data_IF_639330513033
#
_entry.id   IF_639330513033
#
_cell.length_a   1.000
_cell.length_b   1.000
_cell.length_c   1.000
_cell.angle_alpha   90.00
_cell.angle_beta   90.00
_cell.angle_gamma   90.00
#
_symmetry.space_group_name_H-M   'P 1'
#
loop_
_entity.id
_entity.type
_entity.pdbx_description
1 polymer ?
#
# COMPACT_ATOMS: atom_id res chain seq x y z
N UNK A 1 -29.13 -3.29 -32.62
CA UNK A 1 -27.66 -2.83 -32.97
C UNK A 1 -27.04 -2.16 -31.80
N UNK A 2 -26.78 -2.87 -31.15
CA UNK A 2 -25.78 -2.62 -29.88
C UNK A 2 -24.35 -2.22 -30.34
N UNK A 3 -23.75 -1.08 -30.24
CA UNK A 3 -23.15 -0.31 -30.45
C UNK A 3 -21.76 -0.72 -29.21
N UNK A 4 -20.90 -1.73 -29.77
CA UNK A 4 -19.63 -1.71 -28.92
C UNK A 4 -18.68 -0.73 -28.34
N UNK A 5 -19.35 0.09 -27.13
CA UNK A 5 -18.52 0.51 -26.41
C UNK A 5 -17.11 -0.02 -25.94
N UNK A 6 -16.14 0.24 -27.06
CA UNK A 6 -15.27 0.03 -26.81
C UNK A 6 -14.43 0.38 -25.49
N UNK A 7 -14.27 -1.31 -24.60
CA UNK A 7 -14.11 -1.21 -23.45
C UNK A 7 -13.11 -0.20 -23.34
N UNK A 8 -13.01 0.57 -22.30
CA UNK A 8 -11.76 1.36 -21.88
C UNK A 8 -11.50 0.77 -20.88
N UNK A 9 -9.64 0.52 -21.63
CA UNK A 9 -8.80 -0.41 -19.98
C UNK A 9 -8.78 -0.14 -18.94
N UNK A 10 -9.21 1.25 -18.38
CA UNK A 10 -8.57 1.97 -16.95
C UNK A 10 -9.98 2.20 -16.40
N UNK A 11 -11.71 1.87 -17.27
CA UNK A 11 -12.61 1.95 -17.08
C UNK A 11 -13.60 1.56 -17.25
N UNK A 12 -13.71 0.00 -17.49
CA UNK A 12 -14.02 -1.01 -18.34
C UNK A 12 -15.74 -0.96 -17.91
N UNK A 13 -16.31 -0.57 -16.83
CA UNK A 13 -17.65 -0.70 -16.37
C UNK A 13 -17.79 0.82 -16.06
N UNK A 14 -19.51 0.79 -15.67
CA UNK A 14 -19.68 2.15 -15.25
C UNK A 14 -19.23 2.62 -13.82
N UNK A 15 -19.62 1.38 -13.02
CA UNK A 15 -18.90 2.00 -11.44
C UNK A 15 -17.77 2.14 -11.68
N UNK A 16 -16.38 1.76 -11.60
CA UNK A 16 -15.49 1.85 -12.09
C UNK A 16 -15.31 3.13 -12.81
N UNK A 17 -16.03 3.49 -13.64
CA UNK A 17 -16.07 5.22 -14.20
C UNK A 17 -17.07 5.94 -13.05
N UNK A 18 -17.71 5.89 -12.56
CA UNK A 18 -18.21 6.64 -11.23
C UNK A 18 -17.15 6.64 -10.14
N UNK A 19 -16.59 5.44 -9.81
CA UNK A 19 -15.60 5.81 -8.79
C UNK A 19 -14.41 6.61 -8.92
N UNK A 20 -13.57 6.49 -10.12
CA UNK A 20 -13.04 7.29 -10.55
C UNK A 20 -13.16 9.10 -11.02
N UNK A 21 -14.40 9.56 -10.77
CA UNK A 21 -14.82 10.44 -11.03
C UNK A 21 -15.34 11.24 -9.25
N UNK A 22 -15.21 10.12 -9.01
CA UNK A 22 -16.44 10.48 -7.24
C UNK A 22 -14.84 10.78 -6.38
N UNK A 23 -13.74 10.06 -6.88
CA UNK A 23 -11.98 10.11 -6.36
C UNK A 23 -11.46 11.28 -6.79
N UNK A 24 -11.25 11.52 -7.97
CA UNK A 24 -10.55 12.87 -8.79
C UNK A 24 -11.37 13.75 -7.85
N UNK A 25 -12.62 13.99 -7.75
CA UNK A 25 -13.40 14.98 -7.14
C UNK A 25 -12.70 15.19 -5.74
N UNK A 26 -12.51 14.15 -4.76
CA UNK A 26 -12.15 13.81 -3.29
C UNK A 26 -10.66 14.01 -3.47
N UNK A 27 -10.25 13.74 -4.11
CA UNK A 27 -8.36 14.21 -4.13
C UNK A 27 -8.61 15.83 -4.26
N UNK A 28 -9.01 16.09 -5.41
CA UNK A 28 -9.17 17.96 -5.70
C UNK A 28 -9.32 18.93 -4.67
N UNK A 29 -10.50 18.10 -4.05
CA UNK A 29 -10.98 18.71 -2.85
C UNK A 29 -10.36 19.28 -1.68
N UNK A 30 -10.10 18.01 -1.08
CA UNK A 30 -10.24 16.91 0.14
C UNK A 30 -8.17 16.33 0.57
N UNK A 31 -7.96 15.75 -0.58
CA UNK A 31 -6.46 15.10 0.00
C UNK A 31 -5.54 16.20 -0.75
N UNK A 32 -5.77 17.01 -1.63
CA UNK A 32 -4.50 17.60 -2.48
C UNK A 32 -4.15 19.30 -1.36
N UNK A 33 -5.41 19.70 -0.93
CA UNK A 33 -5.20 21.06 -0.30
C UNK A 33 -4.50 20.58 1.61
N UNK A 34 -4.09 19.36 1.72
CA UNK A 34 -3.55 19.03 2.83
C UNK A 34 -2.17 18.56 3.32
N UNK A 35 -2.15 18.09 2.29
CA UNK A 35 -0.92 16.79 1.67
C UNK A 35 0.98 17.86 1.78
N UNK A 36 0.67 19.15 1.55
CA UNK A 36 1.86 19.55 1.43
C UNK A 36 2.50 20.27 3.30
N UNK A 37 1.47 20.39 3.64
CA UNK A 37 0.86 20.58 5.42
C UNK A 37 1.65 19.32 6.06
N UNK A 38 0.84 18.35 5.65
CA UNK A 38 1.18 17.15 6.57
C UNK A 38 2.21 16.63 6.65
N UNK A 39 2.65 16.47 4.85
CA UNK A 39 4.18 15.86 4.83
C UNK A 39 5.29 16.64 5.81
N UNK A 40 5.17 18.29 5.38
CA UNK A 40 5.86 19.14 6.10
C UNK A 40 5.90 18.72 7.92
N UNK A 41 4.82 18.76 8.21
CA UNK A 41 4.66 18.34 9.97
C UNK A 41 4.58 17.09 10.06
N UNK A 42 5.02 16.46 9.53
CA UNK A 42 5.03 14.74 9.53
C UNK A 42 4.03 14.29 10.10
N UNK A 43 2.71 14.54 9.68
CA UNK A 43 1.96 14.35 10.52
C UNK A 43 0.37 13.33 9.44
N UNK A 44 -0.10 12.26 10.53
CA UNK A 44 -1.21 11.50 9.41
C UNK A 44 -2.39 12.38 9.93
N UNK A 45 -3.18 12.48 8.84
CA UNK A 45 -4.85 13.26 9.08
C UNK A 45 -5.73 12.31 9.25
N UNK A 46 -5.79 11.59 10.66
CA UNK A 46 -6.90 10.25 10.74
C UNK A 46 -8.41 11.08 10.80
N UNK A 47 -8.40 12.04 10.49
CA UNK A 47 -9.61 12.98 10.17
C UNK A 47 -10.34 12.90 8.82
N UNK A 48 -9.67 13.22 7.97
CA UNK A 48 -9.69 12.55 6.26
C UNK A 48 -9.38 11.42 6.13
N UNK A 49 -8.90 10.33 6.76
CA UNK A 49 -8.94 8.95 6.72
C UNK A 49 -10.19 8.99 6.58
N UNK A 50 -10.62 8.67 7.78
CA UNK A 50 -12.20 8.40 8.41
C UNK A 50 -13.09 8.86 7.34
N UNK A 51 -13.13 9.93 6.87
CA UNK A 51 -13.83 10.26 5.11
C UNK A 51 -13.94 9.33 4.32
N UNK A 52 -12.63 8.51 4.25
CA UNK A 52 -12.82 7.19 3.20
C UNK A 52 -13.91 6.39 3.50
N UNK A 53 -13.75 5.74 5.16
CA UNK A 53 -15.02 5.00 5.30
C UNK A 53 -16.13 4.77 4.92
N UNK A 54 -16.70 6.50 5.07
CA UNK A 54 -17.67 7.33 4.66
C UNK A 54 -18.11 7.29 3.28
N UNK A 55 -16.89 6.95 2.22
CA UNK A 55 -17.21 6.61 0.96
C UNK A 55 -17.13 4.97 0.65
N UNK A 56 -17.02 4.15 1.67
CA UNK A 56 -16.73 2.39 1.38
C UNK A 56 -15.36 2.61 0.97
N UNK A 57 -14.21 3.47 1.11
CA UNK A 57 -13.34 2.65 0.58
C UNK A 57 -12.26 2.12 1.39
N UNK A 58 -12.38 2.04 2.20
CA UNK A 58 -11.79 1.17 3.51
C UNK A 58 -11.90 0.04 3.54
N UNK A 59 -13.22 -0.53 2.81
CA UNK A 59 -13.25 -1.54 2.90
C UNK A 59 -13.96 -2.04 1.49
N UNK A 60 -13.20 -1.49 0.74
CA UNK A 60 -13.17 -1.26 -0.77
C UNK A 60 -13.62 -3.21 -1.80
N UNK A 61 -12.70 -3.84 -0.79
CA UNK A 61 -12.81 -5.26 -1.56
C UNK A 61 -13.21 -6.12 -0.19
N UNK A 62 -13.83 -6.08 1.04
CA UNK A 62 -14.70 -6.72 1.77
C UNK A 62 -15.92 -6.89 1.54
N UNK A 63 -16.21 -8.29 1.72
CA UNK A 63 -17.62 -8.53 1.71
C UNK A 63 -18.41 -7.72 2.24
N UNK A 64 -19.88 -7.48 1.53
CA UNK A 64 -21.11 -5.99 2.02
C UNK A 64 -21.37 -6.99 3.20
N UNK A 65 -21.76 -7.89 3.68
CA UNK A 65 -22.04 -8.36 4.83
C UNK A 65 -21.40 -7.85 5.80
N UNK A 66 -20.10 -7.58 6.05
CA UNK A 66 -19.09 -7.25 6.69
C UNK A 66 -18.81 -5.62 6.88
N UNK A 67 -20.01 -4.85 6.22
CA UNK A 67 -19.79 -3.74 5.89
C UNK A 67 -18.52 -3.13 4.51
N UNK A 68 -18.27 -3.58 3.87
CA UNK A 68 -16.83 -3.40 2.95
C UNK A 68 -18.04 -3.13 1.43
N UNK A 69 -17.26 -2.54 0.33
CA UNK A 69 -18.28 -2.44 -1.10
C UNK A 69 -18.29 -3.33 -1.87
N UNK A 70 -17.51 -4.34 -1.06
CA UNK A 70 -17.59 -6.04 -2.39
C UNK A 70 -16.82 -5.65 -3.95
N UNK A 71 -15.99 -4.53 -4.53
CA UNK A 71 -15.18 -4.32 -5.39
C UNK A 71 -13.95 -5.10 -5.64
N UNK A 72 -13.90 -4.69 -7.08
CA UNK A 72 -12.36 -6.30 -7.45
C UNK A 72 -11.36 -5.20 -7.19
N UNK A 73 -10.31 -6.14 -7.59
CA UNK A 73 -8.50 -5.59 -8.03
C UNK A 73 -8.93 -4.30 -8.36
N UNK A 74 -9.30 -3.87 -9.72
CA UNK A 74 -9.40 -2.85 -10.45
C UNK A 74 -9.76 -1.61 -9.55
N UNK A 75 -10.72 -1.29 -8.63
CA UNK A 75 -11.59 -0.89 -7.84
C UNK A 75 -10.19 -0.22 -6.91
N UNK A 76 -9.58 -1.18 -6.60
CA UNK A 76 -8.80 -1.03 -5.93
C UNK A 76 -7.64 -0.29 -6.30
N UNK A 77 -6.97 -0.47 -7.28
CA UNK A 77 -6.01 -0.09 -8.49
C UNK A 77 -6.74 1.68 -8.79
N UNK A 78 -7.82 1.50 -8.84
CA UNK A 78 -8.57 2.67 -9.66
C UNK A 78 -8.25 4.12 -8.25
N UNK A 79 -8.54 3.26 -7.11
CA UNK A 79 -8.46 4.32 -6.06
C UNK A 79 -6.96 4.52 -5.55
N UNK A 80 -6.19 3.45 -5.02
CA UNK A 80 -4.44 3.71 -5.15
C UNK A 80 -4.18 4.79 -6.13
N UNK A 81 -4.30 4.81 -7.67
CA UNK A 81 -3.93 5.61 -8.51
C UNK A 81 -4.07 7.34 -8.10
N UNK A 82 -5.77 7.24 -7.71
CA UNK A 82 -5.99 8.48 -7.31
C UNK A 82 -5.57 9.17 -6.74
N UNK A 83 -6.27 8.34 -5.02
CA UNK A 83 -5.13 9.35 -3.93
C UNK A 83 -3.50 8.86 -4.17
N UNK A 84 -2.78 8.39 -4.44
CA UNK A 84 -1.05 8.65 -5.05
C UNK A 84 -1.28 10.16 -5.83
N UNK A 85 -2.00 10.06 -6.72
CA UNK A 85 -1.70 11.88 -7.64
C UNK A 85 -1.70 12.90 -6.60
N UNK A 86 -1.93 12.92 -5.44
CA UNK A 86 -1.89 13.91 -4.69
C UNK A 86 -0.99 13.62 -3.39
N UNK A 87 -1.33 12.46 -2.85
CA UNK A 87 -0.43 12.14 -0.93
C UNK A 87 -0.40 10.35 -1.61
N UNK A 88 0.87 10.45 -1.87
CA UNK A 88 1.45 8.88 -1.76
C UNK A 88 1.50 8.59 -0.16
N UNK A 89 1.64 9.61 0.95
CA UNK A 89 2.00 8.67 2.05
C UNK A 89 0.39 8.86 2.81
N UNK A 90 -0.67 9.48 2.57
CA UNK A 90 -1.71 9.43 2.80
C UNK A 90 -1.95 8.16 2.22
N UNK A 91 -1.93 7.52 1.35
CA UNK A 91 -2.79 6.60 0.10
C UNK A 91 -1.89 5.33 0.79
N UNK A 92 -0.72 5.33 1.37
CA UNK A 92 -0.17 4.08 1.94
C UNK A 92 -0.10 3.61 3.35
N UNK A 93 -1.08 5.19 4.21
CA UNK A 93 -2.26 4.79 5.14
C UNK A 93 -3.25 3.69 5.07
N UNK A 94 -4.31 4.41 3.73
CA UNK A 94 -5.19 3.66 3.24
C UNK A 94 -4.40 2.14 2.73
N UNK A 95 -3.59 2.21 1.76
CA UNK A 95 -2.84 0.24 1.57
C UNK A 95 -3.09 -0.38 2.86
N UNK A 96 -2.21 0.35 3.78
CA UNK A 96 -2.17 -0.75 4.67
C UNK A 96 -3.62 -1.47 5.24
N UNK A 97 -4.18 0.20 5.65
CA UNK A 97 -5.75 -0.36 6.09
C UNK A 97 -6.59 -1.53 5.25
N UNK A 98 -6.70 -0.91 4.00
CA UNK A 98 -7.31 -1.83 2.98
C UNK A 98 -6.99 -2.70 2.66
N UNK A 99 -5.89 -2.86 2.68
CA UNK A 99 -4.97 -3.79 1.53
C UNK A 99 -4.04 -4.67 2.70
N UNK A 100 -3.51 -4.44 3.34
CA UNK A 100 -2.90 -5.15 4.18
C UNK A 100 -3.59 -5.83 5.58
N UNK A 101 -5.03 -5.24 5.94
CA UNK A 101 -5.42 -5.48 7.19
C UNK A 101 -6.80 -6.05 6.46
N UNK A 102 -7.60 -5.33 6.48
CA UNK A 102 -9.06 -5.77 5.99
C UNK A 102 -9.07 -6.35 5.05
N UNK A 103 -8.78 -6.77 3.91
CA UNK A 103 -8.41 -8.00 2.42
C UNK A 103 -8.10 -8.35 3.31
N UNK A 104 -6.81 -8.69 3.94
CA UNK A 104 -6.55 -9.92 4.61
C UNK A 104 -7.12 -10.76 5.13
N UNK A 105 -7.74 -9.97 6.26
CA UNK A 105 -8.75 -10.50 7.42
C UNK A 105 -10.40 -11.46 6.71
N UNK A 106 -10.56 -10.36 5.71
CA UNK A 106 -11.96 -10.75 4.93
C UNK A 106 -11.31 -11.78 4.08
N UNK A 107 -10.28 -12.13 3.52
CA UNK A 107 -10.20 -13.41 2.83
C UNK A 107 -9.68 -14.82 4.11
N UNK A 108 -8.91 -14.72 4.97
CA UNK A 108 -8.42 -15.47 5.67
C UNK A 108 -9.33 -16.13 7.17
N UNK A 109 -10.06 -14.71 7.70
CA UNK A 109 -10.34 -15.01 8.90
C UNK A 109 -11.56 -15.44 9.08
N UNK A 110 -11.80 -16.14 10.62
CA UNK A 110 -13.30 -17.00 10.40
C UNK A 110 -14.57 -16.15 10.47
N UNK A 111 -15.63 -16.52 9.54
CA UNK A 111 -16.45 -15.43 9.95
C UNK A 111 -16.88 -14.68 11.46
N UNK A 112 -16.70 -15.19 12.07
CA UNK A 112 -17.17 -14.56 13.80
C UNK A 112 -15.76 -13.75 14.10
N UNK A 113 -14.65 -14.14 13.17
CA UNK A 113 -13.53 -12.70 13.40
C UNK A 113 -14.13 -11.40 12.43
N UNK A 114 -14.24 -11.79 11.24
CA UNK A 114 -15.10 -10.87 10.12
C UNK A 114 -15.61 -10.10 10.50
N UNK A 115 -17.05 -10.86 11.40
CA UNK A 115 -17.97 -9.89 11.92
C UNK A 115 -17.28 -9.21 12.89
N UNK A 116 -16.48 -9.74 13.86
CA UNK A 116 -15.95 -8.98 14.83
C UNK A 116 -15.12 -7.65 14.44
N UNK A 117 -14.51 -7.56 13.33
CA UNK A 117 -13.09 -6.60 13.18
C UNK A 117 -13.68 -5.83 12.02
N UNK A 118 -13.92 -6.26 11.08
CA UNK A 118 -14.67 -5.72 9.66
C UNK A 118 -15.73 -4.31 9.35
N UNK A 119 -16.34 -4.39 10.25
CA UNK A 119 -17.46 -3.63 9.96
C UNK A 119 -16.70 -2.09 11.20
N UNK A 120 -16.14 -2.42 11.87
CA UNK A 120 -15.40 -1.20 12.81
C UNK A 120 -14.42 -0.83 11.79
N UNK A 121 -13.16 -1.76 11.27
CA UNK A 121 -12.33 -1.11 10.29
C UNK A 121 -13.15 -0.75 8.76
N UNK A 122 -14.28 -1.08 8.19
CA UNK A 122 -14.52 -0.46 6.88
C UNK A 122 -15.18 0.62 6.88
N UNK A 123 -15.64 1.15 8.03
CA UNK A 123 -16.63 1.89 8.25
C UNK A 123 -15.16 3.71 8.72
N UNK A 124 -14.03 2.90 8.97
CA UNK A 124 -12.81 4.17 9.53
C UNK A 124 -13.32 4.06 11.28
N UNK A 125 -14.00 3.71 12.04
CA UNK A 125 -13.49 3.76 13.67
C UNK A 125 -12.59 3.02 13.96
N UNK A 126 -12.09 1.99 13.61
CA UNK A 126 -10.91 1.78 13.96
C UNK A 126 -9.69 1.65 13.12
N UNK A 127 -8.50 2.21 12.99
CA UNK A 127 -7.47 2.28 11.93
C UNK A 127 -6.45 0.90 12.15
N UNK A 128 -6.11 0.04 11.07
CA UNK A 128 -5.77 -0.98 11.48
C UNK A 128 -4.46 -1.05 10.38
N UNK A 129 -3.72 -2.41 10.89
CA UNK A 129 -2.62 -2.23 10.00
C UNK A 129 -2.00 -3.80 10.15
N UNK A 130 -0.96 -4.35 9.46
CA UNK A 130 -0.14 -5.53 9.30
C UNK A 130 1.10 -5.16 9.95
N UNK A 131 1.46 -6.41 10.81
CA UNK A 131 2.76 -6.50 10.99
C UNK A 131 4.21 -7.22 11.11
N UNK A 132 4.32 -7.45 10.09
CA UNK A 132 5.58 -8.80 9.39
C UNK A 132 6.95 -8.11 9.86
N UNK A 133 7.08 -7.16 9.45
CA UNK A 133 8.68 -6.75 9.08
C UNK A 133 9.24 -6.73 11.08
N UNK A 134 10.74 -6.82 11.15
CA UNK A 134 10.87 -6.85 12.64
C UNK A 134 12.48 -6.26 12.25
N UNK A 135 12.69 -5.29 13.09
CA UNK A 135 14.64 -4.18 12.92
C UNK A 135 15.60 -5.04 12.53
N UNK A 136 15.63 -6.71 12.48
CA UNK A 136 16.52 -7.52 12.06
C UNK A 136 16.08 -8.26 10.48
N UNK A 137 14.81 -8.35 10.38
CA UNK A 137 14.28 -8.67 9.39
C UNK A 137 13.40 -7.93 8.60
N UNK A 138 13.68 -7.67 7.43
CA UNK A 138 12.44 -7.15 5.97
C UNK A 138 12.70 -8.15 5.07
N UNK A 139 13.44 -7.94 3.93
CA UNK A 139 13.33 -9.06 2.86
C UNK A 139 13.27 -10.80 2.86
N UNK A 140 13.98 -10.87 4.28
CA UNK A 140 13.75 -12.36 5.09
C UNK A 140 13.36 -12.91 5.67
N UNK A 141 11.49 -12.73 5.28
CA UNK A 141 10.91 -12.59 6.19
C UNK A 141 9.70 -13.84 7.45
N UNK A 142 10.71 -15.18 6.57
CA UNK A 142 10.80 -16.23 7.01
C UNK A 142 12.19 -16.37 8.23
N UNK A 143 12.68 -15.28 8.31
CA UNK A 143 13.72 -15.13 9.38
C UNK A 143 13.27 -14.22 10.72
N UNK A 144 11.92 -14.19 10.94
CA UNK A 144 11.31 -13.38 11.97
C UNK A 144 11.65 -14.10 13.27
N UNK A 145 11.86 -13.32 14.15
CA UNK A 145 12.15 -13.75 15.53
C UNK A 145 10.97 -13.84 16.51
N UNK A 146 9.72 -12.80 16.56
CA UNK A 146 8.53 -12.64 17.09
C UNK A 146 7.73 -14.02 17.11
N UNK A 147 7.49 -14.79 18.18
CA UNK A 147 7.52 -15.92 18.98
C UNK A 147 6.21 -15.60 19.38
N UNK A 148 5.33 -16.89 19.30
CA UNK A 148 4.17 -16.82 20.34
C UNK A 148 3.65 -17.99 20.60
N UNK A 149 3.82 -18.21 21.82
CA UNK A 149 3.40 -19.26 23.04
C UNK A 149 2.35 -20.16 23.51
N UNK A 150 1.74 -20.97 22.72
CA UNK A 150 0.48 -20.94 23.62
C UNK A 150 0.55 -21.16 25.38
N UNK A 151 -0.29 -20.52 26.15
CA UNK A 151 -0.25 -20.52 27.33
C UNK A 151 -0.49 -21.92 28.38
N UNK A 152 -0.38 -22.39 29.23
CA UNK A 152 -0.52 -23.88 29.87
C UNK A 152 -1.86 -23.94 30.05
N UNK A 153 -2.70 -22.81 30.40
CA UNK A 153 -3.84 -23.13 30.21
C UNK A 153 -4.88 -22.95 28.93
N UNK A 154 -3.96 -23.03 27.98
CA UNK A 154 -4.57 -22.92 26.72
C UNK A 154 -5.47 -22.01 26.27
N UNK A 155 -5.82 -21.31 26.75
CA UNK A 155 -6.20 -19.79 26.40
C UNK A 155 -5.55 -18.66 25.50
N UNK A 156 -4.65 -18.69 25.65
CA UNK A 156 -3.76 -17.31 24.80
C UNK A 156 -2.61 -17.96 24.51
N UNK A 157 -2.28 -17.32 23.28
CA UNK A 157 -1.05 -17.25 22.98
C UNK A 157 -0.19 -15.84 23.96
N UNK A 158 1.24 -16.37 24.29
CA UNK A 158 1.72 -15.33 24.73
C UNK A 158 3.34 -14.55 23.57
N UNK A 159 2.97 -13.69 22.72
CA UNK A 159 3.18 -13.01 21.93
C UNK A 159 4.88 -12.32 22.68
N UNK A 160 5.93 -12.79 21.75
CA UNK A 160 6.95 -11.66 22.57
C UNK A 160 7.47 -10.92 21.28
N UNK A 161 8.46 -10.01 21.24
CA UNK A 161 9.25 -9.61 20.22
C UNK A 161 8.78 -8.18 19.79
N UNK A 162 9.46 -7.76 18.62
CA UNK A 162 9.20 -6.29 18.42
C UNK A 162 8.89 -5.83 16.87
N UNK A 163 7.72 -5.34 16.22
CA UNK A 163 7.84 -5.04 14.71
C UNK A 163 8.30 -4.01 14.35
N UNK A 164 8.60 -3.69 13.18
CA UNK A 164 9.68 -2.35 12.66
C UNK A 164 8.24 -1.81 11.69
N UNK A 165 8.87 -0.74 11.23
CA UNK A 165 8.19 -0.09 9.94
C UNK A 165 6.79 -0.17 9.80
N UNK A 166 6.23 -0.27 10.86
CA UNK A 166 4.44 -0.22 10.53
C UNK A 166 3.63 0.64 10.23
N UNK A 167 3.25 1.33 9.18
CA UNK A 167 2.57 1.42 8.55
C UNK A 167 0.70 1.60 9.28
N UNK A 168 1.01 2.84 9.93
CA UNK A 168 -0.70 3.26 10.75
C UNK A 168 -0.35 2.49 12.32
N UNK A 169 0.65 2.03 12.47
CA UNK A 169 1.29 1.76 13.79
C UNK A 169 0.91 2.64 15.04
N UNK A 170 1.24 3.60 14.94
CA UNK A 170 0.60 4.78 15.83
C UNK A 170 -0.71 5.72 15.10
N UNK A 171 -1.47 6.71 15.46
CA UNK A 171 -2.28 7.57 15.33
C UNK A 171 -1.42 8.78 15.11
N UNK A 172 -0.67 8.77 16.50
CA UNK A 172 0.00 9.87 16.66
C UNK A 172 1.29 9.52 17.40
N UNK A 173 2.07 10.28 18.08
CA UNK A 173 3.58 10.17 19.07
C UNK A 173 3.23 9.41 19.97
N UNK A 174 2.33 9.28 20.80
CA UNK A 174 1.58 8.35 21.75
C UNK A 174 0.65 6.92 21.98
N UNK A 175 -0.48 7.43 20.66
CA UNK A 175 -1.44 6.82 20.63
C UNK A 175 -1.50 5.60 19.61
N UNK A 176 -1.36 4.12 19.87
CA UNK A 176 -1.20 2.71 19.02
C UNK A 176 -2.67 3.01 17.59
N UNK A 177 -2.18 2.55 16.88
CA UNK A 177 -3.15 2.21 16.14
C UNK A 177 -4.39 1.25 16.71
N UNK A 178 -5.32 0.74 16.25
CA UNK A 178 -6.55 0.15 17.50
C UNK A 178 -6.16 -1.02 17.06
N UNK A 179 -6.04 -2.20 15.49
CA UNK A 179 -5.80 -3.01 15.52
C UNK A 179 -5.23 -3.54 14.79
N UNK A 180 -4.00 -4.81 14.87
CA UNK A 180 -3.17 -5.53 13.74
C UNK A 180 -3.21 -6.88 13.65
N UNK A 181 -2.74 -7.50 12.06
CA UNK A 181 -2.94 -8.45 12.25
C UNK A 181 -1.12 -8.93 12.03
N UNK A 182 -0.47 -9.68 13.01
CA UNK A 182 0.27 -10.09 13.27
C UNK A 182 1.23 -10.98 13.08
N UNK A 183 2.13 -11.19 12.24
CA UNK A 183 3.10 -12.66 11.91
C UNK A 183 3.75 -12.85 12.73
N UNK A 184 3.95 -14.33 13.44
CA UNK A 184 4.87 -14.75 14.84
C UNK A 184 5.10 -15.93 14.21
N UNK A 185 6.42 -16.45 14.98
CA UNK A 185 6.39 -18.07 15.09
C UNK A 185 5.81 -18.89 15.94
N UNK A 186 5.18 -19.50 16.03
CA UNK A 186 4.64 -20.76 16.59
C UNK A 186 5.33 -22.12 16.67
N UNK A 187 6.10 -22.63 15.71
CA UNK A 187 6.55 -23.45 15.96
C UNK A 187 8.42 -23.68 15.28
N UNK A 188 8.90 -24.64 15.41
CA UNK A 188 10.40 -25.08 15.04
C UNK A 188 10.67 -26.78 14.40
N UNK A 189 9.82 -26.90 13.54
CA UNK A 189 9.36 -28.07 12.78
C UNK A 189 10.67 -28.28 11.94
N UNK A 190 11.13 -27.10 11.38
CA UNK A 190 12.60 -27.22 10.17
C UNK A 190 11.52 -27.07 9.31
N UNK A 191 10.37 -27.03 8.75
CA UNK A 191 9.28 -26.46 7.71
C UNK A 191 9.29 -25.53 7.94
N UNK A 192 9.81 -24.30 7.80
CA UNK A 192 9.66 -22.78 7.82
C UNK A 192 8.08 -22.29 7.55
N UNK A 193 7.84 -22.81 6.44
CA UNK A 193 6.35 -22.47 5.95
C UNK A 193 4.94 -22.82 6.58
N UNK A 194 5.45 -23.52 8.18
CA UNK A 194 4.15 -24.27 8.52
C UNK A 194 4.85 -24.06 10.60
N UNK A 195 5.85 -22.94 10.37
CA UNK A 195 5.98 -22.34 11.64
C UNK A 195 5.94 -20.89 12.09
N UNK A 196 4.83 -20.78 11.31
CA UNK A 196 4.47 -19.17 11.23
C UNK A 196 2.56 -19.35 11.34
N UNK A 197 2.44 -18.80 12.28
CA UNK A 197 0.84 -17.81 12.42
C UNK A 197 0.80 -17.12 12.74
N UNK A 198 -0.25 -16.26 12.38
CA UNK A 198 -1.15 -14.71 12.33
C UNK A 198 -2.01 -14.73 13.23
N UNK A 199 -2.09 -13.85 13.71
CA UNK A 199 -2.92 -12.97 14.69
C UNK A 199 -3.05 -11.38 14.75
N UNK A 200 -4.88 -11.53 15.12
CA UNK A 200 -5.29 -10.46 15.64
C UNK A 200 -4.98 -9.83 16.55
N UNK A 201 -4.32 -8.64 16.85
CA UNK A 201 -3.88 -8.37 17.99
C UNK A 201 -4.16 -6.57 18.02
N UNK A 202 -5.49 -6.55 19.41
CA UNK A 202 -5.91 -5.40 19.73
C UNK A 202 -5.53 -4.59 20.39
N UNK A 203 -5.70 -3.15 20.01
CA UNK A 203 -4.74 -2.16 21.32
C UNK A 203 -5.38 -2.39 22.63
N UNK A 204 -4.90 -2.11 23.71
CA UNK A 204 -5.37 -2.59 24.81
C UNK A 204 -4.93 -3.91 25.34
N UNK A 205 -4.46 -4.86 24.65
CA UNK A 205 -4.09 -6.48 24.92
C UNK A 205 -2.79 -6.19 26.06
N UNK A 206 -2.88 -6.78 27.26
CA UNK A 206 -1.69 -6.98 28.20
C UNK A 206 -0.66 -7.04 27.56
N UNK A 207 0.46 -6.10 27.64
CA UNK A 207 1.92 -6.83 27.33
C UNK A 207 1.63 -6.06 25.58
N UNK A 208 0.65 -5.00 25.53
CA UNK A 208 1.06 -5.40 23.68
C UNK A 208 1.80 -3.41 23.65
N UNK A 209 2.40 -2.80 23.38
CA UNK A 209 2.70 -1.79 23.27
C UNK A 209 3.58 -0.75 22.05
N UNK A 210 3.32 0.72 21.92
CA UNK A 210 3.81 1.30 21.05
C UNK A 210 5.74 1.46 21.73
N UNK A 211 6.53 1.03 20.57
CA UNK A 211 7.85 1.56 21.06
C UNK A 211 8.27 2.45 20.54
N UNK A 212 8.12 3.15 19.92
CA UNK A 212 8.37 4.41 18.86
C UNK A 212 7.43 4.81 17.91
N UNK A 213 7.13 5.89 17.66
CA UNK A 213 6.55 6.59 16.13
C UNK A 213 8.41 6.73 15.27
N UNK A 214 8.13 6.29 14.39
CA UNK A 214 9.08 6.55 13.58
C UNK A 214 9.20 7.73 12.49
N UNK A 215 10.08 9.14 12.89
CA UNK A 215 10.17 10.32 12.01
C UNK A 215 11.36 10.29 11.40
N UNK A 216 11.41 11.40 10.74
CA UNK A 216 12.58 11.87 9.86
C UNK A 216 12.77 11.27 9.07
N UNK A 217 11.62 10.49 7.92
CA UNK A 217 11.21 9.73 7.14
C UNK A 217 12.50 10.07 5.94
N UNK A 218 12.67 9.66 4.58
CA UNK A 218 13.09 10.46 3.55
C UNK A 218 11.53 10.86 2.68
N UNK A 219 10.74 9.93 2.81
CA UNK A 219 9.44 10.03 2.08
C UNK A 219 8.40 9.78 3.00
N UNK A 220 6.81 9.46 2.51
CA UNK A 220 5.82 9.14 3.06
C UNK A 220 5.63 9.74 4.57
N UNK A 221 6.63 10.80 4.33
CA UNK A 221 6.05 11.42 5.67
C UNK A 221 5.10 11.67 6.44
N UNK A 222 3.84 11.95 5.96
CA UNK A 222 2.30 11.97 6.82
C UNK A 222 2.05 10.84 7.15
N UNK A 223 2.77 9.63 6.53
CA UNK A 223 1.78 8.36 6.91
C UNK A 223 2.73 7.87 8.49
N UNK A 224 1.79 7.68 9.14
CA UNK A 224 2.23 7.11 10.43
C UNK A 224 3.00 5.82 10.35
N UNK A 225 4.30 5.85 10.88
CA UNK A 225 4.98 4.71 10.72
C UNK A 225 5.41 4.47 12.06
N UNK A 226 5.29 3.07 12.95
CA UNK A 226 6.02 3.11 14.21
C UNK A 226 6.68 1.26 14.38
N UNK A 227 7.47 1.34 15.42
CA UNK A 227 7.62 -0.25 16.14
C UNK A 227 6.74 -0.27 17.05
N UNK A 228 6.40 -1.53 17.14
CA UNK A 228 5.35 -2.33 18.17
C UNK A 228 5.93 -3.57 18.81
N UNK A 229 5.69 -3.36 20.30
CA UNK A 229 6.73 -3.73 21.04
C UNK A 229 5.68 -5.13 21.93
N UNK A 230 6.07 -6.30 21.47
CA UNK A 230 5.19 -7.47 22.74
C UNK A 230 6.46 -8.10 23.59
N UNK A 231 5.44 -8.29 25.19
CA UNK A 231 6.12 -8.20 26.30
C UNK A 231 5.00 -9.38 26.78
N UNK A 232 5.44 -10.56 26.47
CA UNK A 232 4.20 -11.90 26.74
C UNK A 232 2.83 -11.39 26.75
N UNK A 233 2.51 -11.04 25.56
CA UNK A 233 1.54 -9.97 25.02
C UNK A 233 0.54 -11.15 25.09
N UNK A 234 -0.87 -11.44 25.70
CA UNK A 234 -1.75 -12.22 25.97
C UNK A 234 -2.76 -11.57 24.95
N UNK A 235 -2.84 -12.50 24.07
CA UNK A 235 -3.60 -12.97 22.66
C UNK A 235 -4.63 -14.00 22.97
N UNK A 236 -5.95 -13.93 23.03
CA UNK A 236 -7.03 -15.01 23.61
C UNK A 236 -6.65 -16.29 21.94
N UNK A 237 -6.73 -17.33 22.18
CA UNK A 237 -6.33 -18.50 20.77
C UNK A 237 -7.65 -18.07 19.94
N UNK A 238 -8.98 -17.98 20.14
CA UNK A 238 -9.83 -17.55 18.72
C UNK A 238 -9.21 -15.97 18.20
N UNK A 239 -8.06 -15.88 18.68
CA UNK A 239 -7.77 -14.48 17.71
C UNK A 239 -6.52 -14.95 16.67
N UNK A 240 -6.26 -16.24 16.61
CA UNK A 240 -5.34 -16.78 15.31
C UNK A 240 -5.84 -16.56 13.81
N UNK A 241 -6.07 -16.00 12.94
CA UNK A 241 -6.39 -16.25 11.85
C UNK A 241 -5.72 -17.26 10.95
N UNK A 242 -6.68 -17.82 10.58
CA UNK A 242 -6.66 -19.45 9.93
C UNK A 242 -6.39 -20.51 10.60
N UNK A 243 -5.67 -21.39 10.54
CA UNK A 243 -4.79 -22.53 11.46
C UNK A 243 -3.72 -22.37 11.78
N UNK A 244 -3.15 -22.79 13.18
CA UNK A 244 -1.59 -22.82 13.63
C UNK A 244 -0.87 -23.13 12.15
N UNK A 245 0.23 -22.43 12.23
CA UNK A 245 1.21 -22.73 11.00
C UNK A 245 0.83 -22.52 9.48
N UNK A 246 -0.55 -21.76 9.19
CA UNK A 246 -1.19 -21.53 8.28
C UNK A 246 -0.80 -19.97 7.34
N UNK A 247 0.27 -19.31 8.25
CA UNK A 247 0.36 -17.94 8.42
C UNK A 247 0.83 -17.26 6.94
N UNK A 248 2.25 -18.25 6.01
CA UNK A 248 2.35 -18.11 4.79
C UNK A 248 1.80 -18.27 3.46
N UNK A 249 0.70 -18.88 3.90
CA UNK A 249 -0.46 -18.88 2.73
C UNK A 249 -1.10 -17.87 2.90
N UNK A 250 -1.57 -17.39 3.62
CA UNK A 250 -2.10 -16.08 4.21
C UNK A 250 -1.41 -14.98 3.86
N UNK A 251 -0.37 -14.61 3.87
CA UNK A 251 0.63 -14.01 3.46
C UNK A 251 0.75 -14.00 2.11
N UNK A 252 0.95 -14.93 1.26
CA UNK A 252 1.25 -15.06 -0.19
C UNK A 252 0.22 -14.43 -1.07
N UNK A 253 -1.35 -14.90 -0.69
CA UNK A 253 -2.57 -14.75 -1.40
C UNK A 253 -3.09 -13.27 -0.99
N UNK A 254 -2.28 -12.72 0.42
CA UNK A 254 -2.42 -11.21 0.23
C UNK A 254 -1.07 -10.10 -0.31
N UNK A 255 -0.20 -11.09 -0.56
CA UNK A 255 0.99 -10.04 -1.55
C UNK A 255 0.84 -9.55 -3.15
N UNK A 256 -0.26 -10.36 -3.77
CA UNK A 256 -0.04 -10.72 -5.43
C UNK A 256 -1.15 -9.15 -5.28
N UNK A 257 -2.50 -8.81 -4.14
CA UNK A 257 -3.15 -7.37 -4.49
C UNK A 257 -2.35 -5.59 -3.99
N UNK A 258 -1.54 -6.39 -2.78
CA UNK A 258 -0.73 -5.65 -2.56
C UNK A 258 0.56 -5.16 -3.50
N UNK A 259 1.08 -6.15 -4.19
CA UNK A 259 1.92 -5.25 -5.20
C UNK A 259 1.50 -4.48 -6.65
N UNK A 260 -0.13 -4.91 -6.77
CA UNK A 260 -0.65 -4.65 -7.72
C UNK A 260 -1.13 -2.92 -6.96
N UNK A 261 -1.56 -2.66 -6.25
CA UNK A 261 -2.03 -1.83 -5.55
C UNK A 261 -0.35 -0.68 -5.12
N UNK A 262 0.04 -0.99 -4.65
CA UNK A 262 1.76 -0.77 -5.21
C UNK A 262 1.79 0.58 -6.25
N UNK A 263 2.02 -1.14 -7.15
CA UNK A 263 1.97 -0.49 -8.59
C UNK A 263 1.08 0.92 -8.89
N UNK A 264 0.05 0.68 -8.54
CA UNK A 264 -0.84 2.13 -8.91
C UNK A 264 -0.63 3.19 -7.95
N UNK A 265 -0.21 3.33 -6.66
CA UNK A 265 0.38 4.35 -6.05
C UNK A 265 1.80 4.75 -7.15
N UNK A 266 2.26 3.88 -7.83
CA UNK A 266 3.85 4.73 -8.45
C UNK A 266 2.99 5.20 -9.74
N UNK A 267 1.86 5.06 -10.22
CA UNK A 267 1.06 5.44 -11.54
C UNK A 267 0.61 7.05 -10.46
N UNK A 268 0.37 7.16 -9.82
CA UNK A 268 -0.34 8.41 -9.42
C UNK A 268 0.98 9.44 -9.33
N UNK A 269 1.98 8.94 -8.65
CA UNK A 269 3.36 9.53 -8.71
C UNK A 269 3.56 10.19 -10.00
N UNK A 270 4.01 9.10 -10.64
CA UNK A 270 4.26 9.74 -12.31
C UNK A 270 3.20 10.51 -13.05
N UNK A 271 1.63 10.03 -12.81
CA UNK A 271 0.92 11.11 -13.35
C UNK A 271 1.28 12.51 -13.10
N UNK A 272 1.13 12.84 -11.88
CA UNK A 272 1.22 14.18 -10.83
C UNK A 272 2.52 14.74 -11.26
N UNK A 273 3.73 14.33 -11.16
CA UNK A 273 5.15 14.41 -11.63
C UNK A 273 5.41 14.81 -12.89
N UNK A 274 4.57 14.14 -14.31
CA UNK A 274 4.32 14.28 -15.30
C UNK A 274 3.19 15.20 -15.89
N UNK A 275 2.02 15.79 -15.35
CA UNK A 275 1.62 16.90 -14.77
C UNK A 275 2.18 18.32 -14.72
N UNK A 276 2.68 18.04 -14.03
CA UNK A 276 3.53 19.21 -13.33
C UNK A 276 4.50 19.78 -14.44
N UNK A 277 5.37 18.40 -14.49
CA UNK A 277 6.05 19.10 -15.45
C UNK A 277 5.61 19.52 -16.78
N UNK A 278 5.09 18.78 -17.42
CA UNK A 278 4.59 19.49 -18.51
C UNK A 278 3.75 20.91 -18.72
N UNK A 279 3.16 21.27 -17.40
CA UNK A 279 2.44 22.43 -17.36
C UNK A 279 3.75 23.95 -16.75
N UNK A 280 4.51 23.08 -15.86
CA UNK A 280 5.86 24.38 -15.99
C UNK A 280 6.54 24.33 -17.35
N UNK A 281 6.46 23.46 -18.11
CA UNK A 281 7.45 23.74 -19.45
C UNK A 281 6.94 24.22 -20.71
N UNK A 282 5.51 24.43 -20.38
CA UNK A 282 4.30 25.49 -21.50
C UNK A 282 5.05 26.49 -20.76
N UNK A 283 4.83 27.00 -19.67
CA UNK A 283 4.58 28.61 -18.79
C UNK A 283 6.08 29.02 -18.81
N UNK A 284 7.13 28.16 -18.46
CA UNK A 284 8.24 29.10 -18.40
C UNK A 284 9.25 28.95 -19.29
N UNK A 285 9.34 30.22 -19.80
CA UNK A 285 10.31 30.69 -20.83
C UNK A 285 12.21 30.89 -20.23
N UNK A 286 12.56 30.49 -21.20
CA UNK A 286 13.98 30.55 -20.87
C UNK A 286 14.41 30.42 -22.65
N UNK A 287 15.66 31.59 -23.04
CA UNK A 287 16.28 32.19 -24.10
C UNK A 287 15.31 32.37 -25.56
N UNK A 288 14.17 33.37 -24.85
CA UNK A 288 13.05 33.90 -25.57
C UNK A 288 11.81 32.82 -26.23
N UNK A 289 11.88 31.84 -25.34
CA UNK A 289 11.00 30.92 -25.76
C UNK A 289 10.53 29.98 -25.16
N UNK A 290 8.95 29.04 -24.48
CA UNK A 290 8.85 28.09 -23.68
C UNK A 290 9.73 27.08 -23.70
N UNK A 291 9.97 26.08 -22.35
CA UNK A 291 10.71 25.02 -22.29
C UNK A 291 10.75 24.22 -23.42
N UNK A 292 9.11 23.82 -23.53
CA UNK A 292 8.61 22.62 -23.97
C UNK A 292 9.27 23.14 -25.81
N UNK A 293 9.81 24.19 -25.88
CA UNK A 293 10.30 23.93 -27.65
C UNK A 293 11.87 23.28 -27.32
N UNK A 294 12.30 22.62 -26.64
CA UNK A 294 13.85 22.47 -26.29
C UNK A 294 13.89 20.60 -26.63
N UNK A 295 14.68 20.72 -26.92
CA UNK A 295 14.65 18.96 -27.31
C UNK A 295 14.73 17.80 -25.87
N UNK A 296 15.69 18.70 -25.01
CA UNK A 296 15.92 17.97 -24.02
C UNK A 296 14.82 17.93 -22.87
N UNK A 297 13.75 18.65 -23.30
CA UNK A 297 12.95 18.84 -22.34
C UNK A 297 11.70 17.95 -22.87
N UNK A 298 11.15 18.27 -23.98
CA UNK A 298 10.74 17.33 -25.00
C UNK A 298 11.19 15.44 -24.91
N UNK A 299 12.15 15.58 -24.69
CA UNK A 299 12.83 13.89 -23.94
C UNK A 299 12.50 14.05 -22.51
N UNK A 300 12.38 14.52 -22.23
CA UNK A 300 11.62 14.26 -20.55
C UNK A 300 10.37 14.04 -20.54
N UNK A 301 9.23 14.59 -21.37
CA UNK A 301 7.68 14.65 -21.28
C UNK A 301 7.66 13.28 -22.24
N UNK A 302 8.19 13.14 -23.21
CA UNK A 302 7.70 11.99 -23.80
C UNK A 302 8.09 10.81 -23.64
N UNK A 303 9.14 10.43 -22.58
CA UNK A 303 9.20 8.90 -22.04
C UNK A 303 9.01 8.95 -21.07
N UNK A 304 8.19 10.16 -20.11
CA UNK A 304 8.09 9.95 -19.01
C UNK A 304 6.12 9.69 -19.27
N UNK A 305 5.62 10.37 -20.11
CA UNK A 305 4.43 9.49 -20.87
C UNK A 305 4.40 8.09 -21.53
N UNK A 306 5.71 7.99 -22.30
CA UNK A 306 5.39 6.74 -22.77
C UNK A 306 5.85 5.16 -21.31
N UNK A 307 6.48 5.40 -21.00
CA UNK A 307 6.66 5.00 -19.43
C UNK A 307 5.91 4.65 -18.56
N UNK A 308 4.96 5.98 -18.13
CA UNK A 308 3.80 6.06 -17.29
C UNK A 308 2.38 5.09 -17.94
N UNK A 309 2.42 5.36 -19.65
CA UNK A 309 1.30 4.68 -19.87
C UNK A 309 1.43 3.00 -20.22
N UNK A 310 2.99 2.54 -20.72
CA UNK A 310 3.45 1.51 -20.73
C UNK A 310 3.06 0.59 -19.63
N UNK A 311 3.38 1.21 -17.72
CA UNK A 311 3.50 0.96 -16.45
C UNK A 311 1.49 0.47 -16.51
N UNK A 312 1.17 1.86 -16.86
CA UNK A 312 -0.24 1.84 -16.77
C UNK A 312 -1.26 0.79 -17.04
N UNK A 313 -1.28 0.25 -18.84
CA UNK A 313 -1.84 -0.68 -19.23
C UNK A 313 -1.01 -1.91 -19.03
N UNK A 314 0.17 -2.41 -18.42
CA UNK A 314 0.30 -3.45 -17.65
C UNK A 314 -0.45 -3.52 -16.15
N UNK A 315 -0.28 -2.72 -15.68
CA UNK A 315 -0.66 -2.96 -13.81
C UNK A 315 -2.63 -2.98 -14.13
N UNK A 316 -3.38 -2.12 -15.21
CA UNK A 316 -4.78 -2.51 -15.45
C UNK A 316 -4.95 -3.78 -15.61
N UNK A 317 -4.29 -4.61 -16.54
CA UNK A 317 -3.94 -5.42 -17.60
C UNK A 317 -4.09 -6.72 -16.43
N UNK A 318 -2.85 -6.40 -15.23
CA UNK A 318 -2.67 -7.42 -14.08
C UNK A 318 -3.80 -7.81 -13.11
N UNK A 319 -4.18 -6.35 -12.88
CA UNK A 319 -5.90 -6.33 -11.77
C UNK A 319 -6.69 -7.16 -12.34
N UNK A 320 -7.08 -6.75 -13.70
CA UNK A 320 -8.53 -7.23 -14.28
C UNK A 320 -8.57 -9.04 -14.35
N UNK A 321 -7.08 -9.55 -14.17
CA UNK A 321 -6.96 -10.67 -14.46
C UNK A 321 -6.81 -11.29 -12.92
N UNK A 322 -6.77 -10.40 -11.72
CA UNK A 322 -6.40 -10.96 -10.24
C UNK A 322 -7.42 -11.59 -9.67
N UNK A 323 -7.77 -12.58 -8.79
CA UNK A 323 -8.56 -12.99 -8.05
C UNK A 323 -8.09 -12.72 -6.92
N UNK A 324 -9.11 -12.07 -5.84
CA UNK A 324 -8.36 -11.60 -4.76
C UNK A 324 -8.90 -13.35 -3.56
N UNK A 325 -9.07 -14.04 -3.77
CA UNK A 325 -9.22 -15.46 -2.96
C UNK A 325 -8.39 -16.71 -3.57
N UNK A 326 -7.09 -16.30 -4.84
CA UNK A 326 -6.70 -17.17 -5.04
C UNK A 326 -4.85 -16.85 -4.82
N UNK A 327 -3.93 -17.79 -5.62
CA UNK A 327 -2.78 -17.21 -5.96
C UNK A 327 -2.72 -17.80 -7.49
N UNK A 328 -1.58 -17.18 -8.00
CA UNK A 328 -1.32 -17.63 -9.49
C UNK A 328 -0.87 -16.51 -10.13
N UNK A 329 -1.11 -15.31 -9.81
CA UNK A 329 -0.52 -14.30 -10.59
C UNK A 329 0.89 -13.51 -10.36
N UNK A 330 1.46 -14.40 -9.29
CA UNK A 330 2.77 -13.86 -8.89
C UNK A 330 3.99 -13.33 -9.95
N UNK A 331 3.90 -13.59 -11.17
CA UNK A 331 5.20 -13.08 -11.94
C UNK A 331 4.70 -12.15 -12.32
N UNK A 332 3.14 -11.68 -12.68
CA UNK A 332 3.24 -10.16 -12.99
C UNK A 332 2.53 -9.28 -12.09
N UNK A 333 2.35 -9.63 -10.92
CA UNK A 333 2.22 -8.76 -9.73
C UNK A 333 3.51 -8.46 -9.34
N UNK A 334 4.84 -9.16 -9.65
CA UNK A 334 6.18 -8.86 -8.83
C UNK A 334 6.85 -7.87 -9.71
N UNK A 335 5.93 -8.42 -11.69
CA UNK A 335 6.45 -7.49 -12.55
C UNK A 335 5.93 -6.10 -12.65
N UNK A 336 4.81 -5.75 -12.38
CA UNK A 336 4.08 -4.57 -12.32
C UNK A 336 4.71 -3.75 -10.82
N UNK A 337 4.79 -4.12 -9.73
CA UNK A 337 5.41 -3.63 -8.94
C UNK A 337 6.96 -3.31 -9.21
N UNK A 338 7.66 -4.05 -9.73
CA UNK A 338 9.03 -3.98 -10.17
C UNK A 338 9.40 -2.21 -11.16
N UNK A 339 8.10 -2.53 -12.68
CA UNK A 339 8.23 -2.11 -13.49
C UNK A 339 7.83 -0.85 -12.65
N UNK A 340 6.88 -0.69 -12.28
CA UNK A 340 6.32 1.02 -12.05
C UNK A 340 6.94 2.06 -10.55
N UNK A 341 7.66 0.64 -9.91
CA UNK A 341 8.51 1.52 -8.61
C UNK A 341 9.59 2.00 -9.28
N UNK A 342 10.25 1.50 -10.29
CA UNK A 342 11.51 2.23 -11.00
C UNK A 342 11.29 3.61 -11.70
N UNK A 343 9.83 3.09 -12.52
CA UNK A 343 9.64 4.13 -13.57
C UNK A 343 9.05 5.64 -12.83
N UNK A 344 7.90 5.29 -11.79
CA UNK A 344 7.62 6.53 -11.32
C UNK A 344 8.80 6.94 -10.26
N UNK A 345 9.98 6.61 -9.67
CA UNK A 345 11.10 7.76 -9.47
C UNK A 345 11.93 7.98 -10.72
N UNK A 346 11.91 7.99 -11.77
CA UNK A 346 13.01 8.31 -12.72
C UNK A 346 11.29 9.28 -13.54
N UNK A 347 9.80 9.30 -13.63
CA UNK A 347 9.30 10.50 -14.00
C UNK A 347 9.82 11.31 -12.89
N UNK A 348 9.46 11.23 -11.83
CA UNK A 348 9.76 12.43 -10.58
C UNK A 348 11.11 12.80 -10.56
N UNK A 349 12.06 12.33 -11.14
CA UNK A 349 13.45 12.91 -10.81
C UNK A 349 13.12 14.08 -12.65
N UNK A 350 13.35 13.50 -13.73
CA UNK A 350 12.80 14.36 -14.52
C UNK A 350 12.34 15.47 -14.11
N UNK A 351 10.72 15.05 -13.51
CA UNK A 351 10.09 16.61 -13.32
C UNK A 351 11.29 17.54 -12.46
N UNK A 352 11.55 16.77 -11.75
CA UNK A 352 12.78 17.49 -10.77
C UNK A 352 13.77 18.46 -11.61
N UNK A 353 14.29 17.75 -12.64
CA UNK A 353 15.46 18.44 -13.56
C UNK A 353 14.82 19.50 -14.22
N UNK A 354 13.25 18.92 -14.79
CA UNK A 354 12.63 20.22 -15.90
C UNK A 354 12.56 21.43 -15.26
N UNK A 355 12.12 21.28 -13.88
CA UNK A 355 11.74 22.56 -12.94
C UNK A 355 12.95 23.13 -12.65
N UNK A 356 13.76 22.67 -12.64
CA UNK A 356 15.46 23.38 -12.15
C UNK A 356 15.31 23.56 -10.43
N UNK A 357 15.79 24.64 -10.26
CA UNK A 357 15.62 25.49 -8.90
C UNK A 357 14.43 25.44 -8.16
N UNK A 358 12.90 25.45 -8.92
CA UNK A 358 11.80 25.18 -8.51
C UNK A 358 11.21 23.61 -8.50
N UNK A 359 11.89 22.81 -8.80
CA UNK A 359 12.03 21.41 -8.61
C UNK A 359 12.32 21.16 -7.61
N UNK A 360 13.28 21.93 -6.93
CA UNK A 360 14.34 21.26 -5.66
C UNK A 360 13.51 22.02 -4.76
N UNK A 361 12.68 22.39 -4.56
CA UNK A 361 12.10 23.58 -3.64
C UNK A 361 10.54 22.98 -3.37
N UNK A 362 10.13 22.64 -1.93
CA UNK A 362 8.56 22.33 -2.06
C UNK A 362 7.32 22.72 -2.63
N UNK A 363 7.66 24.14 -3.26
CA UNK A 363 6.50 24.65 -4.09
C UNK A 363 5.68 23.90 -5.15
N UNK A 364 6.37 23.16 -5.87
CA UNK A 364 5.42 22.43 -6.96
C UNK A 364 5.46 21.09 -6.80
N UNK A 365 5.64 20.57 -5.74
CA UNK A 365 5.57 18.80 -4.79
C UNK A 365 6.19 17.61 -5.53
N UNK A 366 6.92 18.34 -6.37
CA UNK A 366 7.60 17.21 -7.27
C UNK A 366 9.31 16.73 -6.41
N UNK A 367 9.73 17.42 -5.61
CA UNK A 367 10.70 16.86 -4.65
C UNK A 367 9.97 15.45 -3.92
N UNK A 368 8.46 16.17 -3.10
CA UNK A 368 8.25 15.28 -2.63
C UNK A 368 7.76 14.40 -2.99
N UNK A 369 7.41 14.12 -3.93
CA UNK A 369 6.71 12.75 -4.97
C UNK A 369 8.03 12.01 -5.40
N UNK A 370 8.96 12.77 -5.56
CA UNK A 370 10.29 12.12 -5.71
C UNK A 370 10.34 11.14 -4.50
N UNK A 371 11.04 11.90 -2.90
CA UNK A 371 11.29 11.38 -2.23
C UNK A 371 9.78 10.32 -1.56
N UNK A 372 9.01 10.44 -1.96
CA UNK A 372 7.80 9.06 -1.98
C UNK A 372 7.71 7.92 -2.64
N UNK A 373 8.16 8.22 -3.55
CA UNK A 373 8.63 7.47 -4.42
C UNK A 373 9.42 6.30 -4.22
N UNK A 374 10.50 6.19 -3.51
CA UNK A 374 11.63 5.57 -3.21
C UNK A 374 11.22 4.92 -2.40
N UNK A 375 10.22 4.73 -1.60
CA UNK A 375 9.52 3.80 -0.91
C UNK A 375 9.24 2.40 -1.38
N UNK A 376 8.49 2.78 -2.76
CA UNK A 376 7.90 1.94 -3.67
C UNK A 376 8.82 0.89 -4.20
N UNK A 377 10.15 0.97 -4.12
CA UNK A 377 11.23 0.28 -4.40
C UNK A 377 11.76 -0.65 -3.21
N UNK A 378 11.32 -0.38 -1.98
CA UNK A 378 11.96 -0.70 -1.07
C UNK A 378 10.47 -1.36 0.06
N UNK A 379 9.59 -1.09 0.09
CA UNK A 379 7.79 -1.60 0.04
C UNK A 379 7.51 -2.45 -0.25
N UNK A 380 6.77 -3.99 0.56
CA UNK A 380 5.83 -4.99 -0.69
C UNK A 380 6.99 -5.82 -1.35
N UNK A 381 7.72 -5.59 -0.90
CA UNK A 381 9.16 -6.49 -1.26
C UNK A 381 10.34 -5.49 -2.11
N UNK A 382 11.27 -5.75 -1.72
CA UNK A 382 12.35 -4.32 -2.77
C UNK A 382 12.58 -5.53 -4.05
N UNK A 383 12.90 -4.27 -4.86
CA UNK A 383 13.24 -4.48 -6.90
C UNK A 383 14.02 -6.43 -6.64
N UNK A 384 14.82 -6.15 -5.54
CA UNK A 384 16.16 -7.55 -5.89
C UNK A 384 14.94 -8.65 -5.06
N UNK A 385 13.98 -8.63 -4.71
CA UNK A 385 12.95 -9.45 -4.21
C UNK A 385 12.20 -9.73 -5.42
N UNK A 386 11.77 -8.70 -6.53
CA UNK A 386 10.94 -9.72 -7.35
C UNK A 386 11.77 -10.15 -8.41
N UNK A 387 13.00 -9.50 -9.13
CA UNK A 387 13.65 -10.34 -9.56
C UNK A 387 14.18 -11.42 -9.65
N UNK A 388 14.57 -12.14 -8.09
CA UNK A 388 14.49 -13.49 -7.94
C UNK A 388 13.34 -14.37 -7.78
N UNK A 389 11.99 -13.60 -7.33
CA UNK A 389 11.11 -14.62 -7.82
C UNK A 389 10.58 -14.70 -8.66
N UNK A 390 10.58 -13.51 -9.76
CA UNK A 390 10.42 -13.77 -11.23
C UNK A 390 11.12 -14.76 -11.78
N UNK A 391 12.23 -14.68 -11.75
CA UNK A 391 13.32 -15.46 -12.60
C UNK A 391 13.42 -17.01 -12.42
N UNK A 392 12.74 -17.38 -10.40
CA UNK A 392 12.15 -18.65 -10.31
C UNK A 392 11.30 -18.98 -10.59
N UNK A 393 9.70 -18.39 -11.19
CA UNK A 393 8.98 -18.52 -11.32
C UNK A 393 9.16 -19.07 -13.04
N UNK A 394 9.67 -17.90 -13.71
CA UNK A 394 9.67 -17.69 -14.71
C UNK A 394 10.52 -19.65 -15.80
N UNK A 395 11.61 -19.70 -14.86
CA UNK A 395 12.58 -20.93 -15.01
C UNK A 395 11.52 -21.91 -14.36
N UNK A 396 10.75 -21.91 -13.70
CA UNK A 396 9.89 -23.42 -13.25
C UNK A 396 8.57 -23.26 -14.39
N UNK A 397 7.85 -22.40 -14.45
CA UNK A 397 6.69 -22.59 -14.58
C UNK A 397 6.54 -22.86 -16.51
N UNK A 398 7.90 -21.74 -17.02
CA UNK A 398 7.83 -21.28 -18.14
C UNK A 398 7.02 -19.67 -18.64
N UNK A 399 7.19 -19.07 -19.75
CA UNK A 399 5.97 -17.86 -20.40
C UNK A 399 4.61 -18.26 -20.40
#
# INVERSE_FOLDING_TARGET
MSSSRDLDLFTPTEEHGVLREMLTGFVKTKVDPQALEHDREEKFNVKLFRELGDLGLLGITAPEKYGGSEMDALAAVIAHEELSSSDPAFCLSFLAHSMLFVNNVARNASDAQCQKYLPDACSGAKICGMAMSEPSVGTDVLGMRTTAKKSDCGKFYLLNGTKMWITNGALDDTELGDTFLVYARTGNSGKAKQDFSSFLVEKGFEGFSLGQRIKDKCGMRASNTAELVFENCKVPVENIVGTEGSAVLCMMRNLEIERVTLAAMSLGIARRSLEVMSNYAKEREAFGQPLNNFGQIQKNIAESYAEYMAGRAYVYNTARKLKLDSVGNRVDTDGVKLYCGDMAKRVADRAIQTLGGYGYVGEYNVERLWRDSKLLEIGGGTNESHHKNMVQDLVRNGL
#
